data_IF_405718770710
#
_entry.id   IF_405718770710
#
_cell.length_a   1.000
_cell.length_b   1.000
_cell.length_c   1.000
_cell.angle_alpha   90.00
_cell.angle_beta   90.00
_cell.angle_gamma   90.00
#
_symmetry.space_group_name_H-M   'P 1'
#
loop_
_entity.id
_entity.type
_entity.pdbx_description
1 polymer ?
#
# COMPACT_ATOMS: atom_id res chain seq x y z
N UNK A 1 -15.43 14.99 -13.42
CA UNK A 1 -14.16 14.29 -13.52
C UNK A 1 -12.87 14.20 -12.85
N UNK A 2 -11.50 13.54 -12.83
CA UNK A 2 -10.39 13.77 -11.59
C UNK A 2 -9.83 15.15 -12.06
N UNK A 3 -9.69 15.84 -11.43
CA UNK A 3 -8.71 16.94 -11.43
C UNK A 3 -7.21 16.70 -11.86
N UNK A 4 -6.75 17.67 -12.59
CA UNK A 4 -5.15 17.36 -13.28
C UNK A 4 -4.15 16.96 -12.12
N UNK A 5 -4.46 17.71 -11.18
CA UNK A 5 -3.44 17.97 -9.73
C UNK A 5 -3.59 16.49 -8.67
N UNK A 6 -4.90 15.59 -9.58
CA UNK A 6 -4.94 14.36 -9.19
C UNK A 6 -4.00 13.23 -9.68
N UNK A 7 -3.66 13.42 -10.79
CA UNK A 7 -2.83 12.48 -11.42
C UNK A 7 -1.54 11.87 -10.95
N UNK A 8 -1.33 10.60 -10.46
CA UNK A 8 -0.06 10.26 -9.55
C UNK A 8 1.01 10.66 -10.21
N UNK A 9 2.68 11.18 -9.83
CA UNK A 9 3.34 11.44 -9.87
C UNK A 9 4.32 9.89 -10.14
N UNK A 10 4.30 9.48 -9.70
CA UNK A 10 4.92 7.35 -9.62
C UNK A 10 3.41 6.64 -9.95
N UNK A 11 4.03 5.86 -10.56
CA UNK A 11 3.43 4.18 -10.55
C UNK A 11 4.39 3.05 -10.39
N UNK A 12 4.37 1.97 -9.42
CA UNK A 12 4.98 1.45 -9.17
C UNK A 12 4.12 0.13 -9.61
N UNK A 13 4.41 -0.95 -10.25
CA UNK A 13 3.70 -2.52 -10.32
C UNK A 13 4.38 -3.70 -9.66
N UNK A 14 3.92 -4.13 -8.52
CA UNK A 14 4.09 -5.20 -7.81
C UNK A 14 3.28 -6.66 -8.18
N UNK A 15 3.97 -7.86 -8.16
CA UNK A 15 2.95 -8.86 -7.86
C UNK A 15 1.48 -9.11 -7.03
N UNK A 16 2.18 -8.81 -5.84
CA UNK A 16 1.03 -8.78 -4.69
C UNK A 16 1.34 -7.68 -3.90
N UNK A 17 -0.15 -7.01 -3.29
CA UNK A 17 0.10 -5.87 -2.59
C UNK A 17 -0.81 -6.97 -1.08
N UNK A 18 0.31 -5.73 -0.05
CA UNK A 18 0.14 -6.59 1.13
C UNK A 18 -0.98 -6.37 1.54
N UNK A 19 -2.13 -7.23 1.87
CA UNK A 19 -3.79 -7.56 2.59
C UNK A 19 -3.81 -8.30 3.68
N UNK A 20 -4.77 -7.88 4.46
CA UNK A 20 -5.13 -8.57 5.76
C UNK A 20 -5.43 -10.31 4.94
N UNK A 21 -5.23 -10.80 6.20
CA UNK A 21 -6.00 -12.95 5.72
C UNK A 21 -7.81 -12.04 5.45
N UNK A 22 -8.57 -11.40 5.09
CA UNK A 22 -9.46 -10.87 4.90
C UNK A 22 -9.47 -10.37 3.65
N UNK A 23 -8.90 -10.25 3.06
CA UNK A 23 -8.27 -9.48 1.81
C UNK A 23 -8.25 -8.08 1.92
N UNK A 24 -8.60 -7.42 2.60
CA UNK A 24 -8.27 -6.43 2.73
C UNK A 24 -7.25 -5.67 2.71
N UNK A 25 -7.05 -4.15 1.89
CA UNK A 25 -5.66 -4.00 1.58
C UNK A 25 -5.07 -3.08 2.55
N UNK A 26 -3.56 -3.33 3.44
CA UNK A 26 -2.87 -2.88 4.08
C UNK A 26 -2.80 -1.31 3.76
N UNK A 27 -3.29 -0.49 3.62
CA UNK A 27 -2.71 1.07 2.90
C UNK A 27 -1.66 1.91 4.03
N UNK A 28 -1.62 1.50 4.92
CA UNK A 28 -0.80 1.83 6.23
C UNK A 28 0.67 1.07 5.76
N UNK A 29 1.03 -0.02 5.11
CA UNK A 29 2.22 -0.51 4.55
C UNK A 29 2.66 0.00 3.41
N UNK A 30 1.59 0.22 2.88
CA UNK A 30 1.98 0.91 1.38
C UNK A 30 2.59 2.33 1.97
N UNK A 31 2.31 3.07 2.60
CA UNK A 31 2.36 4.19 3.15
C UNK A 31 3.56 4.24 3.88
N UNK A 32 4.16 3.13 4.85
CA UNK A 32 4.96 3.15 5.66
C UNK A 32 6.20 2.63 4.40
N UNK A 33 6.53 2.03 3.38
CA UNK A 33 7.22 1.50 2.36
C UNK A 33 7.52 3.01 1.54
N UNK A 34 6.65 3.65 1.16
CA UNK A 34 7.10 5.11 0.52
C UNK A 34 7.60 6.02 1.22
N UNK A 35 7.47 5.93 2.45
CA UNK A 35 8.18 6.99 3.04
C UNK A 35 9.65 6.23 3.84
N UNK A 36 9.35 5.37 3.54
CA UNK A 36 11.10 4.16 4.25
C UNK A 36 11.07 4.32 5.79
N UNK A 37 9.43 3.96 6.48
CA UNK A 37 9.33 4.16 7.89
C UNK A 37 9.07 2.67 7.96
N UNK A 38 8.98 2.23 9.72
CA UNK A 38 9.24 0.86 10.04
C UNK A 38 7.23 0.55 9.68
N UNK A 39 7.00 -0.67 8.91
CA UNK A 39 6.04 -1.21 9.02
C UNK A 39 4.45 -1.19 10.42
N UNK A 40 5.40 -1.76 11.08
CA UNK A 40 5.09 -2.67 12.74
C UNK A 40 4.60 -3.94 12.30
N UNK A 41 3.42 -4.06 13.42
CA UNK A 41 3.24 -5.35 13.25
C UNK A 41 2.25 -5.41 11.98
N UNK A 42 2.21 -6.77 11.44
CA UNK A 42 2.19 -7.84 9.98
C UNK A 42 1.62 -9.10 10.64
N UNK A 43 0.76 -9.15 11.50
CA UNK A 43 0.69 -10.84 12.22
C UNK A 43 -0.95 -11.09 11.52
N UNK A 44 -1.66 -10.21 11.02
CA UNK A 44 -2.78 -10.35 10.11
C UNK A 44 -2.38 -10.02 8.40
N UNK A 45 -1.37 -9.93 7.86
CA UNK A 45 -1.17 -10.27 6.86
C UNK A 45 -1.11 -11.77 6.57
N UNK A 46 -2.13 -12.21 4.69
CA UNK A 46 -1.55 -13.16 4.19
C UNK A 46 -0.63 -13.19 3.23
N UNK A 47 0.18 -14.25 3.22
CA UNK A 47 0.81 -14.70 2.29
C UNK A 47 1.39 -14.15 0.52
#
# INVERSE_FOLDING_TARGET
GLSAHAAPREIEFKDKLPKTRSGKIMRRVLKAWELGLPTGDLSTIED
#
